data_IF_778334129115
#
_entry.id   IF_778334129115
#
_cell.length_a   1.000
_cell.length_b   1.000
_cell.length_c   1.000
_cell.angle_alpha   90.00
_cell.angle_beta   90.00
_cell.angle_gamma   90.00
#
_symmetry.space_group_name_H-M   'P 1'
#
loop_
_entity.id
_entity.type
_entity.pdbx_description
1 polymer ?
#
# COMPACT_ATOMS: atom_id res chain seq x y z
N UNK A 1 4.08 -5.43 -11.19
CA UNK A 1 4.80 -6.26 -11.92
C UNK A 1 4.15 -7.52 -11.62
N UNK A 2 4.83 -8.46 -12.87
CA UNK A 2 3.85 -9.74 -13.10
C UNK A 2 4.95 -10.83 -12.18
N UNK A 3 4.57 -11.93 -11.78
CA UNK A 3 5.70 -13.04 -11.31
C UNK A 3 5.81 -14.11 -12.03
N UNK A 4 6.46 -14.92 -11.93
CA UNK A 4 6.67 -15.83 -13.10
C UNK A 4 5.49 -16.47 -12.73
N UNK A 5 4.68 -16.99 -11.47
CA UNK A 5 3.53 -17.77 -11.45
C UNK A 5 1.97 -16.96 -12.07
N UNK A 6 2.24 -16.09 -13.02
CA UNK A 6 1.11 -15.22 -13.75
C UNK A 6 0.17 -14.16 -12.51
N UNK A 7 1.09 -14.22 -11.34
CA UNK A 7 0.45 -12.92 -10.44
C UNK A 7 1.11 -11.52 -10.64
N UNK A 8 0.31 -10.42 -10.44
CA UNK A 8 0.72 -9.51 -10.35
C UNK A 8 0.98 -9.07 -9.13
N UNK A 9 1.85 -8.04 -8.85
CA UNK A 9 2.49 -7.34 -7.52
C UNK A 9 1.93 -5.91 -7.71
N UNK A 10 1.39 -4.61 -7.52
CA UNK A 10 1.50 -3.61 -7.46
C UNK A 10 2.03 -3.01 -5.90
N UNK A 11 3.07 -2.37 -5.88
CA UNK A 11 3.97 -1.77 -4.90
C UNK A 11 3.44 0.18 -4.79
N UNK A 12 3.27 0.23 -3.68
CA UNK A 12 3.41 1.85 -3.14
C UNK A 12 4.01 1.82 -2.06
N UNK A 13 5.35 2.57 -2.70
CA UNK A 13 6.31 3.41 -1.63
C UNK A 13 5.48 4.59 -0.95
N UNK A 14 5.86 5.14 0.00
CA UNK A 14 4.96 6.25 0.98
C UNK A 14 5.88 6.70 1.62
N UNK A 15 6.34 8.51 1.73
CA UNK A 15 7.43 8.67 2.84
C UNK A 15 6.77 9.91 3.32
N UNK A 16 5.89 10.66 3.29
CA UNK A 16 5.27 11.76 3.69
C UNK A 16 4.12 11.38 4.69
N UNK A 17 3.92 11.92 5.41
CA UNK A 17 3.10 12.53 6.46
C UNK A 17 2.83 13.00 6.79
N UNK A 18 1.65 13.41 5.44
CA UNK A 18 0.10 14.84 5.71
C UNK A 18 -0.68 14.15 5.12
N UNK A 19 -1.72 13.41 5.92
CA UNK A 19 -3.25 12.80 6.26
C UNK A 19 -3.40 12.10 4.49
N UNK A 20 -3.47 11.01 4.20
CA UNK A 20 -4.03 10.03 3.40
C UNK A 20 -5.23 11.13 2.64
N UNK A 21 -5.25 12.37 1.75
CA UNK A 21 -6.16 13.17 1.56
C UNK A 21 -7.40 13.15 1.31
N UNK A 22 -7.89 13.16 1.86
CA UNK A 22 -10.11 13.11 1.38
C UNK A 22 -9.85 13.34 0.36
N UNK A 23 -10.16 13.03 -0.67
CA UNK A 23 -10.80 13.28 -2.02
C UNK A 23 -12.15 14.84 -1.79
N UNK A 24 -11.42 16.05 -2.70
CA UNK A 24 -12.29 17.15 -2.06
C UNK A 24 -12.43 17.88 -3.86
N UNK A 25 -12.91 18.60 -4.22
CA UNK A 25 -13.39 18.89 -5.23
C UNK A 25 -14.33 18.27 -6.80
N UNK A 26 -14.78 18.93 -7.21
CA UNK A 26 -16.18 18.55 -8.23
C UNK A 26 -15.54 17.68 -9.29
N UNK A 27 -14.23 17.65 -9.65
CA UNK A 27 -13.22 16.81 -10.73
C UNK A 27 -12.99 15.39 -10.19
N UNK A 28 -12.94 15.01 -8.67
CA UNK A 28 -12.59 13.80 -7.97
C UNK A 28 -14.10 13.07 -7.69
N UNK A 29 -15.27 14.08 -7.59
CA UNK A 29 -16.55 13.85 -8.06
C UNK A 29 -17.21 12.98 -8.55
N UNK A 30 -16.78 13.63 -9.87
CA UNK A 30 -17.33 12.86 -11.18
C UNK A 30 -15.95 11.54 -11.46
N UNK A 31 -14.71 12.34 -11.40
CA UNK A 31 -13.92 10.52 -11.56
C UNK A 31 -14.46 9.53 -10.99
N UNK A 32 -15.04 9.57 -9.48
CA UNK A 32 -15.66 8.65 -8.51
C UNK A 32 -16.66 7.84 -9.66
N UNK A 33 -17.66 8.88 -9.94
CA UNK A 33 -18.84 8.70 -10.73
C UNK A 33 -18.56 8.16 -11.82
N UNK A 34 -17.98 8.35 -12.73
CA UNK A 34 -17.52 7.86 -13.59
C UNK A 34 -16.30 6.59 -13.73
N UNK A 35 -15.97 6.57 -12.84
CA UNK A 35 -14.90 5.05 -13.03
C UNK A 35 -14.42 4.50 -11.53
N UNK A 36 -14.89 5.45 -10.31
CA UNK A 36 -14.21 4.36 -9.29
C UNK A 36 -15.25 3.50 -8.65
N UNK A 37 -16.29 4.27 -8.30
CA UNK A 37 -17.87 4.11 -8.00
C UNK A 37 -17.88 2.79 -9.04
N UNK A 38 -18.44 2.66 -10.24
CA UNK A 38 -18.66 1.36 -10.52
C UNK A 38 -17.26 0.09 -10.42
N UNK A 39 -16.31 0.16 -10.52
CA UNK A 39 -14.63 -0.46 -10.10
C UNK A 39 -15.01 -1.29 -8.12
N UNK A 40 -16.03 -0.05 -7.61
CA UNK A 40 -15.94 -0.37 -5.80
C UNK A 40 -17.35 -1.59 -5.92
N UNK A 41 -18.02 -1.00 -6.74
CA UNK A 41 -19.46 -1.61 -6.40
C UNK A 41 -19.27 -3.22 -6.54
N UNK A 42 -18.60 -3.84 -7.21
CA UNK A 42 -18.91 -5.45 -7.06
C UNK A 42 -17.39 -5.88 -6.80
N UNK A 43 -16.51 -4.70 -6.39
CA UNK A 43 -14.93 -5.77 -5.63
C UNK A 43 -15.17 -6.75 -5.08
N UNK A 44 -14.75 -8.09 -5.01
CA UNK A 44 -14.79 -9.08 -4.13
C UNK A 44 -13.77 -9.00 -3.07
N UNK A 45 -12.81 -7.69 -2.80
CA UNK A 45 -11.99 -8.44 -1.61
C UNK A 45 -12.32 -6.94 -0.54
N UNK A 46 -13.31 -5.88 -0.87
CA UNK A 46 -13.46 -5.08 -0.16
C UNK A 46 -15.12 -5.47 0.59
N UNK A 47 -15.00 -4.54 1.75
CA UNK A 47 -16.41 -4.80 2.94
C UNK A 47 -17.68 -4.15 2.25
N UNK A 48 -18.50 -4.66 1.96
CA UNK A 48 -19.79 -4.67 1.01
C UNK A 48 -20.08 -3.05 2.21
N UNK A 49 -20.13 -2.73 3.31
CA UNK A 49 -20.26 -2.04 3.81
C UNK A 49 -18.90 -0.91 3.66
N UNK A 50 -17.97 -0.74 3.52
CA UNK A 50 -17.47 -0.11 2.88
C UNK A 50 -16.88 0.37 1.47
N UNK A 51 -18.33 -0.16 0.69
CA UNK A 51 -18.41 0.08 -0.65
C UNK A 51 -19.39 1.44 -1.12
N UNK A 52 -19.31 2.86 -0.10
CA UNK A 52 -19.86 3.41 -0.51
C UNK A 52 -19.22 4.98 -0.74
N UNK A 53 -19.96 5.89 -1.62
CA UNK A 53 -19.19 7.26 -2.14
C UNK A 53 -18.55 7.76 -0.76
N UNK A 54 -18.94 7.96 0.71
CA UNK A 54 -18.52 8.59 1.56
C UNK A 54 -17.23 8.15 1.99
N UNK A 55 -17.21 7.12 2.15
CA UNK A 55 -15.81 6.35 2.57
C UNK A 55 -14.74 5.75 1.58
N UNK A 56 -15.36 5.86 0.38
CA UNK A 56 -14.47 6.08 -0.44
C UNK A 56 -13.32 7.70 -0.83
N UNK A 57 -14.43 8.78 -0.54
CA UNK A 57 -13.88 10.00 -0.43
C UNK A 57 -13.15 10.50 0.43
N UNK A 58 -13.62 9.61 1.63
CA UNK A 58 -12.48 9.91 2.76
C UNK A 58 -11.52 9.67 2.81
N UNK A 59 -11.16 8.12 2.25
CA UNK A 59 -10.19 7.75 2.05
C UNK A 59 -9.71 7.51 0.67
N UNK A 60 -10.18 8.23 -0.32
CA UNK A 60 -9.32 8.19 -1.31
C UNK A 60 -8.07 7.71 -1.92
N UNK A 61 -7.21 8.19 -1.51
CA UNK A 61 -5.84 7.84 -2.23
C UNK A 61 -5.48 5.79 -1.57
N UNK A 62 -5.71 5.35 -0.73
CA UNK A 62 -5.71 4.24 -0.27
C UNK A 62 -6.92 3.58 -1.12
N UNK A 63 -8.28 4.26 -1.22
CA UNK A 63 -9.44 2.89 -1.78
C UNK A 63 -8.64 3.15 -3.53
N UNK A 64 -8.33 3.80 -4.08
CA UNK A 64 -7.76 3.81 -5.22
C UNK A 64 -6.61 2.94 -5.54
N UNK A 65 -5.78 2.43 -4.25
CA UNK A 65 -4.97 1.32 -4.66
C UNK A 65 -5.03 0.20 -3.95
N UNK A 66 -6.39 0.01 -3.18
CA UNK A 66 -6.97 -1.20 -2.92
C UNK A 66 -8.17 -1.69 -4.27
N UNK A 67 -8.60 -1.06 -5.04
CA UNK A 67 -8.90 -1.44 -6.21
C UNK A 67 -8.25 -2.18 -7.25
N UNK A 68 -7.21 -2.81 -6.68
CA UNK A 68 -6.21 -2.82 -7.73
C UNK A 68 -6.17 -4.66 -7.22
N UNK A 69 -6.82 -4.84 -5.67
CA UNK A 69 -6.54 -6.20 -5.23
C UNK A 69 -7.94 -7.37 -6.03
N UNK A 70 -7.73 -8.07 -6.03
CA UNK A 70 -8.27 -9.22 -7.24
C UNK A 70 -7.25 -10.68 -6.57
N UNK A 71 -7.88 -11.86 -6.66
CA UNK A 71 -7.42 -13.10 -6.65
C UNK A 71 -5.72 -13.40 -7.10
N UNK A 72 -5.80 -12.77 -8.57
CA UNK A 72 -4.27 -13.09 -8.59
C UNK A 72 -2.89 -11.44 -8.76
N UNK A 73 -3.40 -11.01 -7.29
CA UNK A 73 -3.07 -9.46 -7.37
C UNK A 73 -2.59 -9.54 -5.89
N UNK A 74 -1.56 -8.55 -5.81
CA UNK A 74 -1.07 -8.36 -4.69
C UNK A 74 -1.17 -6.95 -4.42
N UNK A 75 -1.20 -6.26 -3.51
CA UNK A 75 -0.92 -4.67 -2.95
C UNK A 75 0.02 -4.75 -1.59
N UNK A 76 1.47 -4.29 -2.08
CA UNK A 76 2.73 -4.31 -1.10
C UNK A 76 2.48 -2.68 -0.71
N UNK A 77 2.25 -2.29 0.27
CA UNK A 77 2.28 -1.03 0.92
C UNK A 77 3.61 -0.66 1.56
N UNK A 78 5.10 -0.08 1.25
CA UNK A 78 6.10 0.27 1.64
C UNK A 78 6.08 1.28 2.70
N UNK A 79 6.67 1.19 3.76
CA UNK A 79 6.83 2.75 4.50
C UNK A 79 8.05 2.31 5.62
N UNK A 80 8.52 4.05 6.17
CA UNK A 80 9.68 4.03 6.70
C UNK A 80 9.10 3.62 8.29
N UNK A 81 10.07 2.91 9.20
CA UNK A 81 9.69 2.59 10.44
C UNK A 81 8.92 3.70 11.45
N UNK A 82 9.67 4.35 11.51
CA UNK A 82 9.21 5.91 12.18
C UNK A 82 7.64 7.07 11.38
N UNK A 83 7.30 6.31 10.86
CA UNK A 83 5.78 6.74 10.14
C UNK A 83 4.81 5.86 10.78
N UNK A 84 4.47 6.16 12.02
CA UNK A 84 4.14 5.79 12.72
C UNK A 84 2.43 5.74 12.25
N UNK A 85 1.87 6.90 11.78
CA UNK A 85 0.28 7.48 11.33
C UNK A 85 0.52 6.39 9.83
N UNK A 86 1.38 6.29 9.08
CA UNK A 86 0.97 5.69 7.84
C UNK A 86 0.75 4.11 8.48
N UNK A 87 1.66 3.65 8.95
CA UNK A 87 1.40 2.25 9.58
C UNK A 87 0.11 1.63 10.38
N UNK A 88 -0.46 3.00 11.06
CA UNK A 88 -1.60 2.38 12.04
C UNK A 88 -2.33 2.72 10.61
N UNK A 89 -2.23 3.47 9.99
CA UNK A 89 -3.59 4.23 8.83
C UNK A 89 -3.38 2.86 7.92
N UNK A 90 -2.68 1.92 7.78
CA UNK A 90 -2.50 0.92 6.69
C UNK A 90 -3.19 -0.51 7.19
N UNK A 91 -2.71 -0.55 8.73
CA UNK A 91 -3.13 -1.77 9.44
C UNK A 91 -4.86 -1.65 10.11
N UNK A 92 -5.26 -0.12 9.79
CA UNK A 92 -6.40 0.15 10.06
C UNK A 92 -7.46 -0.51 8.71
N UNK A 93 -6.82 0.16 7.67
CA UNK A 93 -7.61 -0.05 6.07
C UNK A 93 -7.28 -1.65 6.35
N UNK A 94 -6.66 -2.45 6.98
CA UNK A 94 -6.44 -3.58 6.06
C UNK A 94 -7.58 -4.82 7.09
N UNK A 95 -7.84 -4.07 8.58
CA UNK A 95 -8.57 -4.54 9.32
C UNK A 95 -10.68 -3.82 9.28
N UNK A 96 -10.70 -3.15 8.78
CA UNK A 96 -12.05 -2.15 8.67
C UNK A 96 -12.26 -2.22 6.90
N UNK A 97 -11.40 -2.40 6.08
CA UNK A 97 -12.14 -2.16 4.20
C UNK A 97 -11.67 -3.16 3.92
N UNK A 98 -10.84 -4.33 4.24
CA UNK A 98 -10.95 -5.62 3.35
C UNK A 98 -11.97 -6.70 4.23
N UNK A 99 -12.16 -7.73 3.37
CA UNK A 99 -12.53 -9.41 3.52
C UNK A 99 -11.22 -9.84 3.99
N UNK A 100 -11.44 -10.98 4.53
CA UNK A 100 -10.24 -12.22 5.02
C UNK A 100 -9.00 -12.71 3.69
N UNK A 101 -9.77 -12.45 2.75
CA UNK A 101 -9.13 -12.70 1.13
C UNK A 101 -8.32 -11.62 0.80
N UNK A 102 -9.33 -10.53 1.25
CA UNK A 102 -8.79 -8.99 0.79
C UNK A 102 -6.95 -8.54 1.33
N UNK A 103 -7.07 -9.60 2.64
CA UNK A 103 -6.38 -9.06 4.01
C UNK A 103 -5.07 -9.94 3.71
N UNK A 104 -5.18 -11.09 2.93
CA UNK A 104 -4.11 -12.21 2.28
C UNK A 104 -3.59 -10.96 1.11
N UNK A 105 -3.82 -10.68 0.55
CA UNK A 105 -3.45 -9.55 -0.50
C UNK A 105 -3.45 -8.42 -0.33
N UNK A 106 -3.20 -8.25 0.64
CA UNK A 106 -2.37 -6.46 1.09
C UNK A 106 -1.65 -6.26 2.05
N UNK A 107 -0.46 -6.78 1.71
CA UNK A 107 0.59 -6.42 2.51
C UNK A 107 1.75 -5.60 2.59
N UNK A 108 1.31 -4.76 4.09
CA UNK A 108 2.14 -3.93 4.68
C UNK A 108 3.31 -4.26 5.23
N UNK A 109 4.62 -3.37 4.78
CA UNK A 109 6.10 -3.37 4.96
C UNK A 109 6.65 -2.26 5.54
N UNK A 110 7.44 -2.71 6.15
CA UNK A 110 8.97 -1.56 6.88
C UNK A 110 9.87 -1.68 5.71
N UNK A 111 10.75 -0.75 5.06
CA UNK A 111 11.37 -0.80 4.47
C UNK A 111 12.12 -1.18 5.02
N UNK A 112 12.95 -0.59 6.70
CA UNK A 112 14.02 -1.13 6.91
C UNK A 112 14.62 -2.45 7.13
N UNK A 113 13.12 -3.36 7.06
CA UNK A 113 13.01 -5.01 7.58
C UNK A 113 12.77 -5.71 5.66
N UNK A 114 12.66 -4.74 4.74
CA UNK A 114 12.52 -5.10 3.66
C UNK A 114 13.88 -4.80 3.37
N UNK A 115 15.02 -4.14 3.60
CA UNK A 115 16.69 -3.71 3.25
C UNK A 115 17.37 -4.60 4.17
N UNK A 116 17.29 -5.41 5.24
CA UNK A 116 17.65 -6.06 5.95
C UNK A 116 17.47 -7.46 5.36
N UNK A 117 16.43 -7.88 5.06
CA UNK A 117 15.90 -8.99 3.96
C UNK A 117 16.75 -9.33 2.69
N UNK A 118 17.15 -7.91 2.07
CA UNK A 118 17.61 -8.27 0.63
C UNK A 118 19.24 -8.32 0.62
N UNK A 119 19.78 -7.74 2.01
CA UNK A 119 21.11 -7.58 2.53
C UNK A 119 21.05 -8.85 2.90
N UNK A 120 20.71 -9.74 3.30
CA UNK A 120 21.04 -11.17 3.94
C UNK A 120 21.13 -12.06 3.03
N UNK A 121 20.57 -11.63 1.63
CA UNK A 121 20.19 -12.41 0.47
C UNK A 121 21.61 -11.97 -0.91
N UNK A 122 22.08 -11.54 -0.12
CA UNK A 122 23.08 -10.46 -1.40
C UNK A 122 24.60 -11.19 -0.89
N UNK A 123 25.41 -11.88 -2.26
CA UNK A 123 26.68 -12.94 -1.74
C UNK A 123 27.77 -11.45 -1.80
N UNK A 124 27.30 -10.63 -2.26
CA UNK A 124 28.50 -9.32 -2.94
C UNK A 124 28.79 -8.59 -1.24
N UNK A 125 29.79 -9.03 -0.98
CA UNK A 125 30.20 -7.49 0.10
C UNK A 125 30.72 -7.00 0.08
N UNK A 126 30.59 -6.12 -1.15
CA UNK A 126 30.92 -4.78 -1.31
C UNK A 126 29.38 -3.89 -1.13
N UNK A 127 28.75 -4.49 -1.94
CA UNK A 127 27.46 -4.03 -2.01
C UNK A 127 26.68 -3.96 -0.42
N UNK A 128 26.87 -4.96 0.35
CA UNK A 128 26.21 -5.33 1.64
C UNK A 128 26.75 -3.99 2.63
N UNK A 129 27.76 -4.07 2.38
CA UNK A 129 28.96 -2.94 3.05
C UNK A 129 28.67 -1.70 2.77
N UNK A 130 28.32 -0.99 1.20
CA UNK A 130 27.49 -0.02 1.12
C UNK A 130 26.47 0.35 1.67
N UNK A 131 25.17 -0.70 1.60
CA UNK A 131 23.69 -0.36 2.00
C UNK A 131 24.10 -0.46 3.61
N UNK A 132 24.89 -1.45 4.36
CA UNK A 132 25.37 -1.05 6.17
C UNK A 132 25.62 0.23 6.70
N UNK A 133 26.73 0.76 6.16
CA UNK A 133 27.59 1.67 6.50
C UNK A 133 27.27 3.02 6.07
N UNK A 134 26.74 3.01 4.40
CA UNK A 134 26.31 4.52 4.27
C UNK A 134 25.06 5.00 3.88
N UNK A 135 24.63 3.77 3.09
CA UNK A 135 22.78 4.39 2.92
C UNK A 135 22.11 3.92 4.27
N UNK A 136 22.30 3.23 4.89
CA UNK A 136 21.18 3.55 6.62
C UNK A 136 21.47 4.19 7.21
N UNK A 137 23.23 5.19 7.10
CA UNK A 137 23.19 6.15 7.89
C UNK A 137 22.73 7.46 7.56
N UNK A 138 22.41 8.09 6.28
CA UNK A 138 22.33 8.48 5.58
C UNK A 138 20.51 8.35 5.38
N UNK A 139 19.83 7.70 5.31
CA UNK A 139 18.59 7.58 5.18
C UNK A 139 17.54 6.92 5.97
N UNK A 140 18.02 6.07 7.05
CA UNK A 140 17.56 5.74 8.61
C UNK A 140 17.88 6.41 9.64
N UNK A 141 18.89 7.28 9.58
CA UNK A 141 18.93 8.01 11.22
C UNK A 141 18.26 9.16 10.94
N UNK A 142 17.10 8.93 11.69
CA UNK A 142 16.43 9.91 12.38
C UNK A 142 15.72 9.97 13.82
#
# INVERSE_FOLDING_TARGET
MTLANGKEVYVVMRYTEGCYGRGQGEELMEKYDTLYGPLLKDHPMILEEKKTKAFFMEEYRFMRTLLHLKEDTYVVVVYPKENYHLRRHALKLRGEALTKEGQEHFIPVVWEELLESLLRQLKSNHVASYYETWFKDKYFRY
#
